data_IF_167904415087
#
_entry.id   IF_167904415087
#
_cell.length_a   1.000
_cell.length_b   1.000
_cell.length_c   1.000
_cell.angle_alpha   90.00
_cell.angle_beta   90.00
_cell.angle_gamma   90.00
#
_symmetry.space_group_name_H-M   'P 1'
#
loop_
_entity.id
_entity.type
_entity.pdbx_description
1 polymer ?
#
# COMPACT_ATOMS: atom_id res chain seq x y z
N UNK A 1 -8.04 -3.49 -9.67
CA UNK A 1 -7.33 -4.72 -9.15
C UNK A 1 -8.21 -5.63 -8.97
N UNK A 2 -8.44 -6.71 -10.09
CA UNK A 2 -9.30 -7.56 -9.79
C UNK A 2 -8.42 -8.89 -9.65
N UNK A 3 -7.61 -8.74 -10.33
CA UNK A 3 -6.32 -10.63 -10.66
C UNK A 3 -5.92 -10.86 -9.22
N UNK A 4 -6.17 -11.76 -9.00
CA UNK A 4 -5.67 -12.85 -7.84
C UNK A 4 -4.35 -13.29 -8.50
N UNK A 5 -3.04 -13.13 -8.28
CA UNK A 5 -1.35 -13.43 -8.60
C UNK A 5 -1.88 -15.25 -9.11
N UNK A 6 -1.48 -15.62 -10.11
CA UNK A 6 -0.99 -16.92 -10.15
C UNK A 6 -0.83 -17.95 -9.18
N UNK A 7 -1.04 -19.01 -8.61
CA UNK A 7 -0.55 -19.56 -7.67
C UNK A 7 -0.27 -19.22 -6.52
N UNK A 8 -1.13 -18.39 -5.88
CA UNK A 8 -1.82 -17.30 -4.76
C UNK A 8 -2.99 -17.74 -4.01
N UNK A 9 -3.83 -17.98 -2.83
CA UNK A 9 -5.14 -17.22 -2.17
C UNK A 9 -5.10 -16.71 -1.87
N UNK A 10 -6.01 -15.86 -1.60
CA UNK A 10 -6.94 -14.59 -1.18
C UNK A 10 -6.68 -15.14 0.24
N UNK A 11 -6.56 -14.57 1.54
CA UNK A 11 -7.05 -14.62 2.83
C UNK A 11 -7.75 -13.77 3.42
N UNK A 12 -7.86 -12.61 2.78
CA UNK A 12 -8.91 -11.36 2.89
C UNK A 12 -8.68 -10.33 1.46
N UNK A 13 -9.68 -9.34 2.07
CA UNK A 13 -10.15 -8.08 1.29
C UNK A 13 -10.59 -7.19 1.78
N UNK A 14 -10.01 -5.78 1.20
CA UNK A 14 -10.94 -4.70 1.32
C UNK A 14 -10.94 -3.76 0.35
N UNK A 15 -11.60 -2.93 0.07
CA UNK A 15 -11.80 -1.53 -0.86
C UNK A 15 -12.29 -0.60 0.11
N UNK A 16 -11.68 0.35 -0.06
CA UNK A 16 -11.86 1.95 0.28
C UNK A 16 -12.32 2.47 -0.77
N UNK A 17 -13.52 3.43 -0.94
CA UNK A 17 -12.75 4.67 -1.79
C UNK A 17 -13.37 6.34 -1.26
N UNK A 18 -12.73 7.27 -1.56
CA UNK A 18 -12.52 8.35 -0.69
C UNK A 18 -12.56 9.74 -1.56
N UNK A 19 -13.29 10.68 -0.90
CA UNK A 19 -13.60 11.73 -2.08
C UNK A 19 -11.93 12.75 -1.55
N UNK A 20 -11.89 12.62 0.11
CA UNK A 20 -10.59 12.92 0.54
C UNK A 20 -9.69 12.02 1.01
N UNK A 21 -8.48 11.23 0.72
CA UNK A 21 -7.50 10.46 1.64
C UNK A 21 -7.47 11.31 2.47
N UNK A 22 -7.14 12.79 2.92
CA UNK A 22 -6.89 13.09 4.25
C UNK A 22 -7.88 12.97 5.44
N UNK A 23 -9.34 12.46 5.07
CA UNK A 23 -9.93 12.03 6.05
C UNK A 23 -9.27 10.96 6.81
N UNK A 24 -9.02 9.76 6.29
CA UNK A 24 -8.46 8.37 6.93
C UNK A 24 -6.50 8.78 8.22
N UNK A 25 -6.19 10.46 7.75
CA UNK A 25 -5.00 10.77 8.85
C UNK A 25 -5.59 10.58 9.91
N UNK A 26 -4.88 9.43 10.74
CA UNK A 26 -4.84 9.08 11.94
C UNK A 26 -3.61 9.38 13.15
N UNK A 27 -3.35 9.90 13.77
CA UNK A 27 -1.82 10.64 14.29
C UNK A 27 -0.90 11.60 14.29
N UNK A 28 -0.45 12.28 15.04
CA UNK A 28 0.23 13.04 15.10
C UNK A 28 1.88 12.79 14.59
N UNK A 29 2.38 11.51 14.95
CA UNK A 29 3.80 11.29 14.79
C UNK A 29 3.71 10.95 13.00
N UNK A 30 3.04 10.79 12.07
CA UNK A 30 3.15 10.50 10.78
C UNK A 30 2.43 11.76 10.07
N UNK A 31 2.22 12.99 10.87
CA UNK A 31 1.63 14.25 10.49
C UNK A 31 1.80 14.90 9.16
N UNK A 32 3.01 14.23 8.23
CA UNK A 32 3.47 14.67 7.23
C UNK A 32 3.54 13.66 6.02
N UNK A 33 3.10 12.23 6.42
CA UNK A 33 2.45 11.42 5.70
C UNK A 33 1.54 11.55 4.73
N UNK A 34 1.65 11.21 3.50
CA UNK A 34 1.09 11.62 2.05
C UNK A 34 -0.15 11.19 2.51
N UNK A 35 -1.35 12.15 2.61
CA UNK A 35 -2.92 11.61 2.89
C UNK A 35 -3.19 10.33 1.61
N UNK A 36 -2.30 9.77 0.72
CA UNK A 36 -2.64 8.62 0.27
C UNK A 36 -2.25 7.18 1.09
N UNK A 37 -1.28 7.55 1.49
CA UNK A 37 -0.59 6.73 2.51
C UNK A 37 -1.36 6.05 3.72
N UNK A 38 -2.07 7.11 3.84
CA UNK A 38 -3.08 7.08 5.02
C UNK A 38 -4.43 6.33 4.70
N UNK A 39 -5.00 6.86 3.18
CA UNK A 39 -5.78 5.88 2.68
C UNK A 39 -5.40 4.09 2.65
N UNK A 40 -4.05 4.00 2.03
CA UNK A 40 -3.83 2.83 2.06
C UNK A 40 -3.03 2.05 3.23
N UNK A 41 -3.32 2.66 4.59
CA UNK A 41 -3.08 1.58 5.75
C UNK A 41 -4.48 1.73 6.27
N UNK A 42 -5.71 2.57 5.76
CA UNK A 42 -7.01 2.25 6.50
C UNK A 42 -7.45 0.78 5.38
N UNK A 43 -7.01 0.79 4.32
CA UNK A 43 -7.28 -0.18 3.51
C UNK A 43 -6.85 -1.29 3.81
N UNK A 44 -5.67 -1.59 4.23
CA UNK A 44 -4.97 -2.58 5.14
C UNK A 44 -5.40 -2.78 6.42
N UNK A 45 -5.45 -1.97 6.92
CA UNK A 45 -5.95 -2.33 8.52
C UNK A 45 -8.00 -3.22 8.23
N UNK A 46 -9.12 -3.19 7.24
CA UNK A 46 -9.87 -3.54 6.78
C UNK A 46 -9.57 -4.88 6.17
N UNK A 47 -8.32 -4.66 5.44
CA UNK A 47 -8.26 -6.37 4.68
C UNK A 47 -7.87 -6.89 5.04
N UNK A 48 -6.88 -6.87 6.38
CA UNK A 48 -6.07 -7.75 7.47
C UNK A 48 -7.77 -8.14 8.38
N UNK A 49 -8.48 -7.52 8.80
CA UNK A 49 -9.86 -7.40 9.59
C UNK A 49 -10.61 -8.42 9.03
N UNK A 50 -10.41 -8.49 8.14
CA UNK A 50 -11.20 -9.54 6.95
C UNK A 50 -10.37 -10.98 6.51
N UNK A 51 -9.28 -10.83 7.01
CA UNK A 51 -8.84 -12.35 7.06
C UNK A 51 -8.54 -13.29 7.86
N UNK A 52 -9.13 -14.61 7.48
CA UNK A 52 -9.16 -15.92 8.15
C UNK A 52 -8.11 -16.32 8.71
N UNK A 53 -6.82 -15.69 8.80
CA UNK A 53 -5.62 -16.32 9.75
C UNK A 53 -5.04 -14.69 10.19
N UNK A 54 -3.94 -15.50 11.43
CA UNK A 54 -3.76 -14.03 12.20
C UNK A 54 -2.29 -13.67 11.38
N UNK A 55 -2.58 -13.32 9.82
CA UNK A 55 -1.32 -12.62 9.24
C UNK A 55 -0.20 -11.81 10.35
N UNK A 56 -0.97 -11.04 11.13
CA UNK A 56 -0.40 -10.44 11.79
C UNK A 56 1.04 -11.40 12.72
N UNK A 57 0.41 -12.00 13.39
CA UNK A 57 1.38 -12.95 13.83
C UNK A 57 2.78 -13.73 12.94
N UNK A 58 2.67 -13.43 12.02
CA UNK A 58 3.92 -13.90 11.12
C UNK A 58 4.59 -11.93 10.41
N UNK A 59 4.53 -11.06 11.42
CA UNK A 59 4.70 -9.70 10.22
C UNK A 59 6.13 -9.66 9.80
N UNK A 60 7.42 -10.69 10.35
CA UNK A 60 8.71 -10.69 9.85
C UNK A 60 8.35 -11.49 8.57
N UNK A 61 7.22 -12.21 8.30
CA UNK A 61 7.44 -12.76 6.82
C UNK A 61 6.20 -12.15 5.94
N UNK A 62 5.78 -11.10 6.49
CA UNK A 62 4.88 -10.83 5.49
C UNK A 62 5.26 -9.30 4.71
N UNK A 63 5.06 -9.34 3.62
CA UNK A 63 5.44 -8.60 2.21
C UNK A 63 4.13 -7.43 2.26
N UNK A 64 4.55 -6.21 2.06
CA UNK A 64 3.59 -5.03 1.63
C UNK A 64 4.45 -5.30 -0.03
N UNK A 65 3.19 -4.88 -0.94
CA UNK A 65 3.79 -4.21 -2.58
C UNK A 65 1.91 -3.60 -2.82
N UNK A 66 2.29 -2.23 -2.78
CA UNK A 66 1.41 -1.29 -3.24
C UNK A 66 1.63 -0.74 -5.17
N UNK A 67 0.73 -0.61 -5.92
CA UNK A 67 0.72 -0.30 -7.11
C UNK A 67 -0.27 0.93 -7.78
N UNK A 68 0.39 1.72 -7.87
CA UNK A 68 -0.30 3.24 -7.92
C UNK A 68 0.80 4.12 -9.31
N UNK A 69 -0.70 4.80 -9.74
CA UNK A 69 -0.07 5.52 -11.09
C UNK A 69 0.38 6.70 -10.22
N UNK A 70 -0.09 7.61 -9.19
CA UNK A 70 0.26 8.74 -8.95
C UNK A 70 1.18 8.69 -8.37
N UNK A 71 1.08 7.40 -7.03
CA UNK A 71 1.83 7.79 -5.96
C UNK A 71 1.85 8.91 -5.05
N UNK A 72 2.67 9.55 -4.31
CA UNK A 72 2.18 10.39 -3.54
C UNK A 72 1.96 12.01 -4.55
N UNK A 73 2.27 12.11 -6.13
CA UNK A 73 2.55 13.34 -6.80
C UNK A 73 1.64 14.09 -6.31
N UNK A 74 0.12 14.38 -5.73
CA UNK A 74 -0.35 15.65 -5.14
C UNK A 74 0.07 16.31 -3.77
N UNK A 75 1.02 15.35 -3.26
CA UNK A 75 2.00 15.97 -1.99
C UNK A 75 2.92 16.77 -2.61
N UNK A 76 3.88 16.25 -3.59
CA UNK A 76 4.80 16.70 -4.17
C UNK A 76 5.19 18.10 -4.73
N UNK A 77 3.40 17.76 -5.51
CA UNK A 77 3.20 18.90 -6.33
C UNK A 77 2.70 20.56 -5.28
N UNK A 78 1.59 20.10 -4.27
CA UNK A 78 1.62 20.93 -3.00
C UNK A 78 3.31 21.78 -2.00
N UNK A 79 3.77 20.87 -2.01
CA UNK A 79 5.62 21.34 -1.82
C UNK A 79 5.93 22.26 -2.75
N UNK A 80 6.17 22.03 -3.80
CA UNK A 80 6.42 22.64 -5.17
C UNK A 80 5.94 24.00 -5.16
N UNK A 81 4.19 24.43 -4.82
CA UNK A 81 3.46 25.25 -4.99
C UNK A 81 3.73 25.91 -3.94
N UNK A 82 4.60 25.17 -2.85
CA UNK A 82 4.95 26.19 -1.43
C UNK A 82 6.21 26.88 -0.99
N UNK A 83 7.26 26.28 -2.21
CA UNK A 83 8.60 26.63 -2.09
C UNK A 83 8.46 28.38 -2.39
N UNK A 84 8.17 29.13 -3.23
CA UNK A 84 8.30 30.25 -3.60
C UNK A 84 7.98 31.26 -2.44
N UNK A 85 7.08 30.62 -1.48
CA UNK A 85 5.77 31.36 -0.48
C UNK A 85 6.51 31.43 0.78
N UNK A 86 7.49 30.15 1.32
CA UNK A 86 8.13 30.20 2.56
C UNK A 86 9.35 28.85 2.82
N UNK A 87 9.63 28.85 3.64
CA UNK A 87 10.58 27.58 4.28
C UNK A 87 9.82 26.49 4.40
N UNK A 88 9.89 25.47 3.65
CA UNK A 88 9.59 24.14 3.57
C UNK A 88 10.12 22.82 5.12
N UNK A 89 9.47 22.45 5.27
CA UNK A 89 9.97 21.40 6.69
C UNK A 89 10.66 20.18 5.61
N UNK A 90 12.05 19.84 6.23
CA UNK A 90 13.04 18.63 5.43
C UNK A 90 11.91 17.60 5.96
N UNK A 91 11.17 17.38 6.47
CA UNK A 91 10.01 16.16 7.27
C UNK A 91 8.61 15.57 5.84
N UNK A 92 8.03 16.80 5.16
CA UNK A 92 7.24 17.63 4.52
C UNK A 92 8.02 16.46 2.82
N UNK A 93 9.54 16.32 2.68
CA UNK A 93 10.02 15.50 1.95
C UNK A 93 9.95 14.35 1.66
N UNK A 94 10.52 13.69 3.39
CA UNK A 94 10.16 12.57 3.52
C UNK A 94 8.71 11.74 3.68
N UNK A 95 7.80 12.37 4.17
CA UNK A 95 6.47 12.40 3.90
C UNK A 95 5.76 12.58 2.66
N UNK A 96 6.26 12.70 1.72
CA UNK A 96 5.82 12.87 0.41
C UNK A 96 6.33 11.81 -0.65
N UNK A 97 7.79 10.80 -0.42
CA UNK A 97 8.25 9.95 -1.10
C UNK A 97 6.98 8.85 -1.33
N UNK A 98 6.92 8.36 -2.79
CA UNK A 98 6.36 7.59 -3.09
C UNK A 98 6.12 5.77 -1.79
N UNK A 99 7.32 6.04 -1.49
CA UNK A 99 7.48 4.54 -0.96
C UNK A 99 6.90 4.96 0.56
N UNK A 100 6.14 5.86 0.71
CA UNK A 100 5.27 5.79 2.50
C UNK A 100 3.86 5.13 2.23
N UNK A 101 3.45 5.17 0.84
CA UNK A 101 2.14 4.26 0.79
C UNK A 101 2.90 2.77 1.08
N UNK A 102 3.67 2.52 0.93
CA UNK A 102 4.43 1.42 1.54
C UNK A 102 4.51 0.62 2.96
N UNK A 103 5.59 2.21 2.78
CA UNK A 103 5.90 2.34 4.24
C UNK A 103 5.21 2.44 5.64
N UNK A 104 4.24 3.42 5.28
CA UNK A 104 3.34 3.91 6.32
C UNK A 104 2.27 2.59 7.01
N UNK A 105 1.89 1.79 6.27
CA UNK A 105 0.97 0.43 6.43
C UNK A 105 2.01 -0.82 7.47
N UNK A 106 3.18 -0.65 6.81
CA UNK A 106 4.35 -1.82 7.04
C UNK A 106 4.90 -1.36 8.75
N UNK A 107 5.31 0.37 8.70
CA UNK A 107 5.26 0.70 9.75
C UNK A 107 4.57 0.81 10.92
N UNK A 108 2.98 0.87 10.74
CA UNK A 108 1.62 0.56 11.68
C UNK A 108 1.17 -0.45 11.79
N UNK A 109 1.94 -1.73 11.49
CA UNK A 109 1.50 -3.17 11.54
C UNK A 109 2.70 -4.00 11.88
N UNK A 110 3.85 -3.13 12.43
CA UNK A 110 5.72 -3.85 12.51
C UNK A 110 5.81 -4.84 11.12
N UNK A 111 5.19 -4.37 10.16
CA UNK A 111 5.51 -5.43 9.14
C UNK A 111 7.51 -5.29 8.75
N UNK A 112 8.11 -6.54 8.77
CA UNK A 112 9.34 -6.24 8.44
C UNK A 112 10.35 -6.89 7.61
N UNK A 113 9.15 -7.76 6.52
CA UNK A 113 9.35 -8.50 5.15
C UNK A 113 9.64 -7.28 3.89
N UNK A 114 9.68 -7.90 3.12
CA UNK A 114 9.72 -7.02 1.76
C UNK A 114 8.43 -6.06 1.54
N UNK A 115 8.98 -4.59 1.17
CA UNK A 115 8.04 -3.40 1.10
C UNK A 115 8.05 -2.76 -0.16
N UNK A 116 7.42 -2.78 -1.19
CA UNK A 116 7.98 -2.08 -2.38
C UNK A 116 6.75 -1.24 -2.79
N UNK A 117 6.71 0.31 -3.44
CA UNK A 117 5.95 0.47 -4.73
C UNK A 117 6.62 0.33 -5.76
N UNK A 118 4.85 -0.04 -6.87
CA UNK A 118 5.42 -0.23 -8.09
C UNK A 118 5.04 0.78 -9.00
N UNK A 119 5.27 1.95 -9.53
CA UNK A 119 4.66 3.04 -10.40
C UNK A 119 3.86 2.36 -11.71
N UNK A 120 2.38 2.51 -11.55
CA UNK A 120 2.30 1.89 -12.85
C UNK A 120 0.01 2.03 -12.10
N UNK A 121 -0.72 1.90 -13.24
CA UNK A 121 -2.15 1.72 -13.10
C UNK A 121 -2.31 0.64 -12.57
N UNK A 122 -2.88 -0.44 -11.21
CA UNK A 122 -3.12 -1.06 -10.59
C UNK A 122 -3.41 -2.72 -11.54
N UNK A 123 -4.34 -2.06 -12.76
CA UNK A 123 -4.26 -3.28 -13.69
C UNK A 123 -3.25 -3.04 -14.88
N UNK A 124 -2.66 -2.09 -15.21
CA UNK A 124 -1.47 -2.51 -16.37
C UNK A 124 -0.21 -2.95 -15.70
N UNK A 125 0.01 -2.89 -14.32
CA UNK A 125 0.85 -3.56 -13.64
C UNK A 125 0.71 -5.04 -13.18
N UNK A 126 -0.56 -5.27 -12.70
CA UNK A 126 -0.86 -6.53 -11.89
C UNK A 126 0.09 -7.77 -12.51
N UNK A 127 0.19 -8.17 -13.69
CA UNK A 127 1.11 -8.97 -14.38
C UNK A 127 2.73 -9.10 -13.44
N UNK A 128 3.17 -7.38 -13.86
CA UNK A 128 4.62 -7.26 -12.85
C UNK A 128 4.53 -7.61 -11.57
N UNK A 129 3.44 -6.74 -10.44
CA UNK A 129 3.29 -7.40 -9.65
C UNK A 129 3.11 -8.50 -9.03
N UNK A 130 2.02 -9.22 -9.70
CA UNK A 130 2.12 -10.85 -10.20
C UNK A 130 3.74 -11.98 -9.89
N UNK A 131 4.76 -11.44 -10.72
CA UNK A 131 5.78 -11.38 -11.01
C UNK A 131 6.75 -11.28 -9.49
N UNK A 132 6.86 -10.08 -9.36
CA UNK A 132 7.24 -10.12 -7.93
C UNK A 132 6.80 -10.76 -6.52
N UNK A 133 5.43 -10.64 -6.72
CA UNK A 133 4.61 -11.53 -5.16
C UNK A 133 4.87 -13.00 -5.47
N UNK A 134 5.46 -13.72 -6.52
CA UNK A 134 5.64 -15.17 -6.98
C UNK A 134 6.74 -15.05 -6.68
N UNK A 135 8.06 -14.00 -7.05
CA UNK A 135 9.09 -14.01 -6.43
C UNK A 135 9.31 -13.55 -4.68
N UNK A 136 8.79 -13.34 -3.95
CA UNK A 136 8.84 -13.35 -2.75
C UNK A 136 8.28 -14.50 -1.85
N UNK A 137 7.29 -15.35 -2.50
CA UNK A 137 6.75 -16.37 -1.78
C UNK A 137 7.17 -17.47 -1.95
N UNK A 138 8.05 -17.46 -3.24
CA UNK A 138 8.74 -19.21 -3.60
C UNK A 138 10.42 -18.84 -3.48
N UNK A 139 11.12 -17.62 -3.26
CA UNK A 139 11.82 -17.72 -2.28
C UNK A 139 12.27 -17.58 -0.91
N UNK A 140 10.94 -17.70 -0.21
CA UNK A 140 11.13 -17.58 1.10
C UNK A 140 10.93 -16.14 1.76
N UNK A 141 11.04 -15.14 0.65
CA UNK A 141 11.10 -14.08 1.37
C UNK A 141 9.86 -13.18 2.36
N UNK A 142 8.88 -13.72 1.63
CA UNK A 142 7.55 -13.68 2.34
C UNK A 142 6.77 -15.01 2.83
N UNK A 143 5.92 -15.17 3.47
CA UNK A 143 4.71 -16.28 3.36
C UNK A 143 3.60 -15.33 3.64
N UNK A 144 3.12 -14.13 3.79
CA UNK A 144 2.30 -13.45 3.24
C UNK A 144 2.56 -12.07 2.70
N UNK A 145 1.70 -11.52 1.36
CA UNK A 145 1.61 -10.12 0.53
C UNK A 145 0.58 -9.63 0.66
N UNK A 146 0.37 -8.27 1.17
CA UNK A 146 -0.70 -7.50 1.33
C UNK A 146 -0.32 -6.78 -0.38
N UNK A 147 -1.40 -7.31 -1.48
CA UNK A 147 -1.22 -6.20 -2.61
C UNK A 147 -2.19 -5.73 -2.46
N UNK A 148 -1.66 -4.08 -2.54
CA UNK A 148 -2.40 -3.13 -2.31
C UNK A 148 -2.55 -2.14 -4.26
N UNK A 149 -3.57 -1.87 -4.76
CA UNK A 149 -3.51 -0.96 -5.66
C UNK A 149 -3.93 0.21 -5.41
N UNK A 150 -3.96 1.38 -6.00
CA UNK A 150 -4.32 2.58 -5.37
C UNK A 150 -4.52 3.46 -7.42
N UNK A 151 -5.59 3.63 -7.53
CA UNK A 151 -5.81 5.15 -8.48
C UNK A 151 -6.50 5.97 -8.27
N UNK A 152 -6.79 6.95 -8.99
CA UNK A 152 -7.89 8.42 -9.21
C UNK A 152 -8.73 7.61 -9.98
N UNK A 153 -10.01 8.03 -9.66
CA UNK A 153 -11.35 7.52 -10.43
C UNK A 153 -11.60 9.27 -10.88
N UNK A 154 -12.72 8.88 -11.57
CA UNK A 154 -13.13 10.16 -12.26
C UNK A 154 -13.99 11.57 -10.77
N UNK A 155 -13.33 12.62 -10.89
CA UNK A 155 -13.75 13.45 -9.86
C UNK A 155 -13.01 13.46 -8.56
N UNK A 156 -11.33 13.61 -8.82
CA UNK A 156 -10.13 13.18 -8.05
C UNK A 156 -10.60 12.24 -6.55
N UNK A 157 -11.88 11.54 -6.74
CA UNK A 157 -12.21 10.50 -5.75
C UNK A 157 -10.80 9.41 -6.22
N UNK A 158 -10.40 8.79 -4.73
CA UNK A 158 -9.24 7.88 -4.61
C UNK A 158 -9.97 6.70 -4.73
N UNK A 159 -9.73 5.24 -5.73
CA UNK A 159 -9.98 4.03 -5.27
C UNK A 159 -9.14 3.31 -4.49
N UNK A 160 -9.01 2.14 -3.31
CA UNK A 160 -7.77 1.90 -2.34
C UNK A 160 -8.43 0.17 -2.68
N UNK A 161 -7.84 -0.59 -3.08
CA UNK A 161 -8.00 -2.14 -2.96
C UNK A 161 -6.99 -2.64 -2.44
N UNK A 162 -7.19 -3.66 -1.21
CA UNK A 162 -5.85 -4.55 -0.92
C UNK A 162 -6.55 -5.69 -0.92
N UNK A 163 -5.48 -6.77 -1.53
CA UNK A 163 -5.79 -8.66 -1.15
C UNK A 163 -4.83 -9.18 -0.24
N UNK A 164 -5.16 -9.58 0.34
CA UNK A 164 -3.94 -10.29 1.27
C UNK A 164 -3.98 -12.01 0.83
N UNK A 165 -2.26 -12.14 0.90
CA UNK A 165 -2.45 -13.48 -0.03
C UNK A 165 -1.25 -14.20 0.47
N UNK A 166 -1.35 -15.45 0.29
CA UNK A 166 -0.56 -16.41 0.94
C UNK A 166 -0.05 -17.21 -0.35
N UNK A 167 0.90 -18.48 -0.12
CA UNK A 167 0.99 -19.86 -1.37
C UNK A 167 0.32 -20.53 -1.56
N UNK A 168 -0.17 -20.70 -2.66
CA UNK A 168 -1.50 -21.79 -2.64
C UNK A 168 -1.43 -23.15 -1.95
N UNK A 169 0.42 -23.18 -1.94
CA UNK A 169 0.80 -24.76 -1.11
C UNK A 169 1.02 -24.56 -0.13
N UNK A 170 1.04 -23.45 0.70
CA UNK A 170 1.03 -23.46 2.18
C UNK A 170 0.76 -23.92 3.39
N UNK A 171 -0.21 -24.70 3.14
CA UNK A 171 -1.19 -25.40 4.05
C UNK A 171 -0.42 -27.26 4.21
N UNK A 172 1.35 -26.77 4.57
CA UNK A 172 1.62 -27.77 4.89
C UNK A 172 2.86 -27.90 5.74
#
# INVERSE_FOLDING_TARGET
MTHVPPGTRVLGSATVVADDPGEHARNKPSFYADPAAWLVAETVDRALADCAEHVRDDADDTAILVVSATGSERTMRRIADSVPRSRVSPLRFAGANPGVLAGLPALRHGLRGPSLLLAGHPDAAAPVAGTVIAGWLRDGHARHVLLVGLHATEGERETCCCLVLTGAGADR
#
